data_IF_686627642450
#
_entry.id   IF_686627642450
#
_cell.length_a   1.000
_cell.length_b   1.000
_cell.length_c   1.000
_cell.angle_alpha   90.00
_cell.angle_beta   90.00
_cell.angle_gamma   90.00
#
_symmetry.space_group_name_H-M   'P 1'
#
loop_
_entity.id
_entity.type
_entity.pdbx_description
1 polymer ?
#
# COMPACT_ATOMS: atom_id res chain seq x y z
N UNK A 1 -31.34 -35.82 22.71
CA UNK A 1 -32.54 -36.27 22.25
C UNK A 1 -31.94 -37.78 21.91
N UNK A 2 -31.92 -38.55 22.74
CA UNK A 2 -32.35 -40.04 22.62
C UNK A 2 -32.36 -41.11 24.34
N UNK A 3 -32.30 -40.82 25.51
CA UNK A 3 -31.97 -40.94 26.71
C UNK A 3 -33.40 -40.85 27.39
N UNK A 4 -34.66 -40.38 26.63
CA UNK A 4 -35.77 -40.61 27.36
C UNK A 4 -36.66 -41.64 26.84
N UNK A 5 -36.32 -42.24 25.75
CA UNK A 5 -37.77 -43.85 25.51
C UNK A 5 -36.88 -44.58 26.13
N UNK A 6 -35.96 -44.72 26.52
CA UNK A 6 -35.74 -46.00 28.08
C UNK A 6 -36.34 -46.27 28.71
N UNK A 7 -36.37 -44.68 29.53
CA UNK A 7 -37.20 -44.53 30.71
C UNK A 7 -38.70 -45.49 30.80
N UNK A 8 -39.34 -44.43 30.04
CA UNK A 8 -40.80 -44.72 29.32
C UNK A 8 -41.27 -45.98 28.87
N UNK A 9 -40.04 -47.15 28.84
CA UNK A 9 -40.84 -48.73 28.76
C UNK A 9 -40.53 -49.28 30.19
N UNK A 10 -40.13 -48.68 31.29
CA UNK A 10 -40.12 -49.75 32.39
C UNK A 10 -40.86 -49.08 33.55
N UNK A 11 -42.17 -48.05 32.94
CA UNK A 11 -43.06 -47.73 33.75
C UNK A 11 -44.61 -47.81 32.81
N UNK A 12 -44.53 -48.60 31.98
CA UNK A 12 -45.47 -48.98 31.12
C UNK A 12 -46.32 -50.82 31.52
N UNK A 13 -46.10 -51.75 32.91
CA UNK A 13 -46.67 -52.51 33.31
C UNK A 13 -46.90 -52.89 34.86
N UNK A 14 -47.24 -51.55 35.40
CA UNK A 14 -48.18 -50.83 36.28
C UNK A 14 -49.99 -51.46 35.69
N UNK A 15 -50.64 -52.32 36.45
CA UNK A 15 -52.16 -52.08 36.96
C UNK A 15 -52.76 -53.26 35.58
N UNK A 16 -53.19 -54.68 35.28
CA UNK A 16 -54.60 -54.99 34.97
C UNK A 16 -54.87 -56.20 36.09
N UNK A 17 -55.21 -55.79 37.11
CA UNK A 17 -55.93 -56.44 38.27
C UNK A 17 -56.84 -57.30 37.34
N UNK A 18 -56.61 -58.23 37.59
CA UNK A 18 -57.42 -59.68 37.27
C UNK A 18 -57.76 -60.45 38.64
N UNK A 19 -58.40 -59.46 39.62
CA UNK A 19 -59.13 -60.27 41.04
C UNK A 19 -60.50 -61.05 40.33
N UNK A 20 -59.64 -62.63 39.99
CA UNK A 20 -60.84 -63.78 39.66
C UNK A 20 -60.83 -63.77 40.90
N UNK A 21 -61.81 -63.56 42.16
CA UNK A 21 -62.57 -64.36 43.05
C UNK A 21 -62.92 -65.06 42.81
N UNK A 22 -62.10 -66.09 43.13
CA UNK A 22 -62.41 -67.74 43.23
C UNK A 22 -63.55 -67.72 44.46
N UNK A 23 -65.10 -67.85 43.88
CA UNK A 23 -65.84 -68.13 44.79
C UNK A 23 -65.82 -69.60 45.47
N UNK A 24 -65.23 -69.10 46.63
CA UNK A 24 -64.43 -70.20 47.85
C UNK A 24 -66.32 -69.92 48.16
N UNK A 25 -67.08 -71.30 47.76
CA UNK A 25 -67.99 -71.82 47.94
C UNK A 25 -67.84 -71.66 49.98
N UNK A 26 -68.89 -70.98 50.21
CA UNK A 26 -68.80 -71.69 52.06
C UNK A 26 -69.44 -72.95 52.09
N UNK A 27 -68.58 -74.10 51.68
CA UNK A 27 -68.76 -75.29 52.27
C UNK A 27 -69.70 -75.10 53.96
N UNK A 28 -70.87 -75.11 54.24
CA UNK A 28 -71.64 -75.31 55.03
C UNK A 28 -70.09 -76.13 56.13
N UNK A 29 -69.95 -75.43 57.30
CA UNK A 29 -69.72 -75.78 58.35
C UNK A 29 -69.93 -76.92 58.90
N UNK A 30 -69.92 -78.23 58.23
CA UNK A 30 -70.63 -79.22 59.23
C UNK A 30 -70.35 -79.57 60.84
N UNK A 31 -70.96 -79.28 61.82
CA UNK A 31 -70.92 -79.23 62.99
C UNK A 31 -71.70 -80.41 63.24
N UNK A 32 -70.12 -81.67 63.63
CA UNK A 32 -70.83 -82.93 63.69
C UNK A 32 -71.71 -83.53 64.44
N UNK A 33 -72.55 -84.32 64.33
CA UNK A 33 -73.89 -84.49 64.65
C UNK A 33 -73.69 -85.82 65.69
N UNK A 34 -72.66 -86.29 65.67
CA UNK A 34 -72.16 -87.64 66.63
C UNK A 34 -70.77 -87.66 66.31
N UNK A 35 -70.21 -88.65 67.25
CA UNK A 35 -68.91 -88.56 66.76
C UNK A 35 -67.93 -89.54 66.30
N UNK A 36 -68.77 -90.49 64.59
CA UNK A 36 -68.27 -91.29 63.78
C UNK A 36 -68.04 -90.20 62.80
N UNK A 37 -69.21 -89.04 63.17
CA UNK A 37 -68.81 -87.75 61.89
C UNK A 37 -67.58 -87.20 62.06
N UNK A 38 -66.98 -87.13 63.39
CA UNK A 38 -66.01 -86.02 63.75
C UNK A 38 -64.99 -86.82 63.22
N UNK A 39 -65.09 -88.16 62.94
CA UNK A 39 -63.61 -88.62 62.95
C UNK A 39 -63.32 -89.09 61.56
N UNK A 40 -64.77 -89.01 60.93
CA UNK A 40 -64.53 -88.80 59.05
C UNK A 40 -63.63 -87.60 58.49
N UNK A 41 -64.18 -86.25 59.17
CA UNK A 41 -64.01 -85.25 58.85
C UNK A 41 -62.53 -85.30 59.05
N UNK A 42 -62.42 -85.62 60.70
CA UNK A 42 -60.81 -85.36 60.80
C UNK A 42 -59.62 -86.37 59.91
N UNK A 43 -59.92 -87.32 59.74
CA UNK A 43 -59.14 -88.23 58.68
C UNK A 43 -59.28 -87.62 57.14
N UNK A 44 -60.29 -87.36 56.93
CA UNK A 44 -59.91 -86.67 55.56
C UNK A 44 -58.86 -85.63 55.77
N UNK A 45 -59.21 -84.56 56.48
CA UNK A 45 -58.86 -83.35 57.54
C UNK A 45 -56.81 -84.10 57.02
N UNK A 46 -56.69 -84.81 57.99
CA UNK A 46 -55.50 -85.51 57.94
C UNK A 46 -54.93 -86.09 56.71
N UNK A 47 -55.37 -86.28 55.87
CA UNK A 47 -55.46 -87.16 54.54
C UNK A 47 -55.05 -85.92 53.51
N UNK A 48 -56.28 -84.48 53.25
CA UNK A 48 -55.63 -83.54 52.33
C UNK A 48 -54.55 -82.69 52.84
N UNK A 49 -54.79 -82.37 54.36
CA UNK A 49 -52.92 -81.74 55.28
C UNK A 49 -51.68 -82.70 54.35
N UNK A 50 -51.88 -84.06 54.79
CA UNK A 50 -50.82 -84.49 54.12
C UNK A 50 -49.95 -84.97 53.10
N UNK A 51 -51.60 -84.60 52.08
CA UNK A 51 -51.48 -84.77 50.40
C UNK A 51 -50.79 -83.02 50.15
N UNK A 52 -51.13 -82.10 51.09
CA UNK A 52 -51.05 -80.66 50.58
C UNK A 52 -49.67 -80.80 50.94
N UNK A 53 -48.98 -81.09 52.24
CA UNK A 53 -47.48 -80.34 53.29
C UNK A 53 -46.87 -81.55 51.90
N UNK A 54 -47.06 -82.86 51.83
CA UNK A 54 -46.17 -83.45 50.44
C UNK A 54 -46.05 -82.26 49.15
N UNK A 55 -46.84 -82.03 48.60
CA UNK A 55 -46.69 -81.35 47.76
C UNK A 55 -46.23 -79.47 47.56
N UNK A 56 -46.26 -79.20 49.27
CA UNK A 56 -45.32 -78.17 49.09
C UNK A 56 -43.95 -78.99 49.63
N UNK A 57 -43.33 -80.06 49.97
CA UNK A 57 -42.03 -80.64 49.98
C UNK A 57 -41.99 -80.85 48.58
N UNK A 58 -42.35 -81.38 47.17
CA UNK A 58 -42.22 -81.59 46.46
C UNK A 58 -42.18 -80.12 45.49
N UNK A 59 -42.72 -78.96 46.16
CA UNK A 59 -42.06 -77.83 45.23
C UNK A 59 -41.27 -77.14 45.69
N UNK A 60 -41.30 -77.04 47.05
CA UNK A 60 -39.71 -76.62 48.10
C UNK A 60 -38.38 -77.30 47.35
N UNK A 61 -38.29 -78.43 47.23
CA UNK A 61 -37.33 -79.57 46.43
C UNK A 61 -37.42 -79.26 45.02
N UNK A 62 -38.10 -79.09 44.61
CA UNK A 62 -38.20 -78.25 42.56
C UNK A 62 -37.17 -76.94 43.02
N UNK A 63 -38.25 -75.94 43.40
CA UNK A 63 -37.53 -74.38 43.59
C UNK A 63 -35.88 -74.48 44.24
N UNK A 64 -35.85 -75.57 45.51
CA UNK A 64 -34.44 -75.17 45.72
C UNK A 64 -33.08 -76.22 44.65
N UNK A 65 -34.18 -77.38 43.87
CA UNK A 65 -33.01 -77.70 42.36
C UNK A 65 -32.99 -76.87 41.50
N UNK A 66 -34.11 -75.76 41.17
CA UNK A 66 -34.45 -74.86 40.03
C UNK A 66 -32.80 -73.63 40.47
N UNK A 67 -33.07 -73.27 41.98
CA UNK A 67 -32.04 -72.12 42.38
C UNK A 67 -31.13 -72.81 42.29
N UNK A 68 -30.09 -73.89 42.52
CA UNK A 68 -28.81 -74.56 42.40
C UNK A 68 -28.65 -75.00 40.84
N UNK A 69 -29.15 -75.09 40.12
CA UNK A 69 -29.21 -75.03 38.80
C UNK A 69 -29.08 -73.78 38.45
N UNK A 70 -29.79 -72.93 38.26
CA UNK A 70 -29.57 -71.36 38.13
C UNK A 70 -28.17 -70.68 38.59
N UNK A 71 -28.01 -70.76 39.61
CA UNK A 71 -26.58 -70.60 40.66
C UNK A 71 -25.39 -71.35 40.00
N UNK A 72 -25.40 -72.83 39.62
CA UNK A 72 -24.69 -73.24 38.49
C UNK A 72 -24.58 -72.70 37.64
N UNK A 73 -25.34 -72.01 36.24
CA UNK A 73 -25.68 -72.04 35.44
C UNK A 73 -24.88 -70.79 35.02
N UNK A 74 -25.29 -69.85 36.22
CA UNK A 74 -24.83 -68.71 36.29
C UNK A 74 -23.25 -68.38 36.82
N UNK A 75 -23.01 -69.79 37.65
CA UNK A 75 -21.55 -69.86 37.86
C UNK A 75 -20.43 -70.14 36.66
N UNK A 76 -21.18 -70.97 35.65
CA UNK A 76 -20.78 -71.67 34.67
C UNK A 76 -20.53 -70.70 33.62
N UNK A 77 -21.21 -69.67 33.48
CA UNK A 77 -21.62 -68.84 32.61
C UNK A 77 -20.31 -67.43 32.71
N UNK A 78 -20.43 -67.03 34.16
CA UNK A 78 -19.38 -65.86 34.60
C UNK A 78 -17.99 -66.84 34.58
N UNK A 79 -17.76 -68.21 34.39
CA UNK A 79 -16.40 -68.50 34.23
C UNK A 79 -16.19 -68.43 33.10
N UNK A 80 -17.42 -68.51 31.76
CA UNK A 80 -16.62 -68.71 30.53
C UNK A 80 -16.69 -66.77 29.95
N UNK A 81 -17.29 -66.03 30.89
CA UNK A 81 -17.15 -65.08 30.35
C UNK A 81 -15.76 -64.30 30.80
N UNK A 82 -15.00 -64.29 31.78
CA UNK A 82 -13.86 -64.43 32.35
C UNK A 82 -12.79 -65.12 31.62
N UNK A 83 -13.06 -66.31 30.91
CA UNK A 83 -12.20 -66.54 30.02
C UNK A 83 -11.99 -65.54 28.38
N UNK A 84 -13.26 -65.13 28.17
CA UNK A 84 -13.05 -64.55 27.07
C UNK A 84 -12.69 -63.10 27.44
N UNK A 85 -13.26 -62.37 28.10
CA UNK A 85 -12.26 -61.49 28.81
C UNK A 85 -10.87 -61.51 29.08
N UNK A 86 -10.40 -62.62 29.40
CA UNK A 86 -8.68 -62.93 29.62
C UNK A 86 -8.11 -62.91 28.37
N UNK A 87 -9.17 -63.57 27.44
CA UNK A 87 -8.62 -63.91 26.04
C UNK A 87 -8.52 -62.28 25.06
N UNK A 88 -9.63 -61.32 25.64
CA UNK A 88 -9.56 -59.95 24.51
C UNK A 88 -8.37 -59.70 25.01
N UNK A 89 -8.26 -58.81 26.63
CA UNK A 89 -7.26 -58.54 27.21
C UNK A 89 -6.17 -59.24 26.63
N UNK A 90 -5.50 -60.60 26.16
CA UNK A 90 -4.27 -60.68 25.84
C UNK A 90 -4.17 -60.46 24.02
N UNK A 91 -5.49 -60.37 23.41
CA UNK A 91 -5.26 -59.57 22.52
C UNK A 91 -5.36 -58.02 21.94
N UNK A 92 -5.85 -57.47 23.09
CA UNK A 92 -5.59 -56.04 23.09
C UNK A 92 -4.43 -55.44 23.40
N UNK A 93 -3.69 -56.17 24.63
CA UNK A 93 -2.33 -56.30 24.90
C UNK A 93 -1.46 -56.46 24.04
N UNK A 94 -1.39 -57.57 22.69
CA UNK A 94 -0.88 -57.63 21.78
C UNK A 94 -1.30 -56.60 20.57
N UNK A 95 -2.37 -56.55 20.19
CA UNK A 95 -2.30 -55.21 19.50
C UNK A 95 -1.70 -54.22 20.22
N UNK A 96 -1.94 -53.68 21.38
CA UNK A 96 -1.17 -52.62 21.56
C UNK A 96 0.50 -52.83 21.27
N UNK A 97 0.92 -53.68 21.73
CA UNK A 97 2.39 -54.05 21.03
C UNK A 97 2.51 -53.52 20.25
N UNK A 98 1.62 -54.24 19.03
CA UNK A 98 1.87 -53.88 17.74
C UNK A 98 1.87 -52.65 17.39
N UNK A 99 1.02 -51.99 17.91
CA UNK A 99 1.03 -50.28 17.70
C UNK A 99 1.56 -49.80 18.14
N UNK A 100 2.47 -49.84 19.09
CA UNK A 100 3.56 -49.00 19.31
C UNK A 100 4.71 -49.36 18.42
N UNK A 101 5.32 -50.12 18.19
CA UNK A 101 5.68 -50.45 16.88
C UNK A 101 5.81 -50.02 16.03
N UNK A 102 4.65 -50.06 15.25
CA UNK A 102 3.87 -49.65 14.34
C UNK A 102 4.19 -48.41 13.58
N UNK A 103 3.90 -47.70 15.24
CA UNK A 103 3.91 -45.94 15.42
C UNK A 103 5.25 -45.41 15.72
N UNK A 104 6.50 -45.85 16.19
CA UNK A 104 7.38 -46.01 16.10
C UNK A 104 8.41 -46.16 14.75
N UNK A 105 8.13 -47.54 13.77
CA UNK A 105 8.77 -47.57 12.59
C UNK A 105 8.09 -46.39 11.49
N UNK A 106 6.74 -45.93 12.08
CA UNK A 106 6.74 -44.82 11.05
C UNK A 106 7.00 -43.30 11.51
N UNK A 107 7.17 -43.08 12.76
CA UNK A 107 8.45 -41.82 13.10
C UNK A 107 9.59 -41.72 12.48
N UNK A 108 10.53 -43.24 12.83
CA UNK A 108 11.42 -43.75 12.22
C UNK A 108 11.51 -42.96 11.10
N UNK A 109 10.81 -43.75 9.58
CA UNK A 109 10.31 -43.48 8.39
C UNK A 109 10.11 -42.00 8.40
N UNK A 110 9.27 -41.44 9.35
CA UNK A 110 9.17 -40.21 9.01
C UNK A 110 10.37 -38.84 9.38
N UNK A 111 11.25 -39.25 10.09
CA UNK A 111 12.15 -38.56 9.97
C UNK A 111 13.31 -38.30 8.74
N UNK A 112 13.61 -38.80 8.09
CA UNK A 112 14.08 -38.48 7.06
C UNK A 112 13.07 -37.49 5.78
N UNK A 113 11.94 -37.72 6.19
CA UNK A 113 11.26 -37.13 5.08
C UNK A 113 10.31 -35.78 5.49
N UNK A 114 10.46 -35.99 7.31
CA UNK A 114 10.33 -33.98 7.83
C UNK A 114 11.20 -33.11 7.58
N UNK A 115 12.42 -33.54 7.56
CA UNK A 115 13.54 -32.66 6.38
C UNK A 115 13.10 -32.27 5.50
N UNK A 116 12.79 -33.02 4.24
CA UNK A 116 12.19 -32.71 2.82
C UNK A 116 11.10 -32.28 2.86
N UNK A 117 9.96 -32.25 3.97
CA UNK A 117 8.89 -31.48 4.11
C UNK A 117 9.44 -30.29 4.58
N UNK A 118 10.35 -29.87 5.59
CA UNK A 118 10.86 -28.58 6.07
C UNK A 118 11.21 -27.80 5.09
N UNK A 119 11.98 -28.92 3.54
CA UNK A 119 11.87 -28.14 2.52
C UNK A 119 11.63 -27.50 1.84
N UNK A 120 9.91 -28.52 1.96
CA UNK A 120 9.17 -28.11 0.63
C UNK A 120 8.51 -26.92 2.01
N UNK A 121 7.89 -27.01 2.83
CA UNK A 121 7.08 -26.08 3.28
C UNK A 121 7.78 -24.90 3.11
N UNK A 122 9.17 -24.76 3.09
CA UNK A 122 9.75 -23.44 2.85
C UNK A 122 9.68 -22.61 1.67
N UNK A 123 9.94 -24.14 0.75
CA UNK A 123 9.82 -23.64 -0.81
C UNK A 123 8.94 -23.01 -1.25
N UNK A 124 7.49 -23.54 -0.31
CA UNK A 124 6.20 -23.32 -0.51
C UNK A 124 5.81 -21.82 -0.89
N UNK A 125 6.36 -21.80 1.41
CA UNK A 125 6.21 -20.38 1.72
C UNK A 125 6.77 -19.16 0.32
N UNK A 126 8.53 -19.41 0.08
CA UNK A 126 9.18 -18.74 -0.68
C UNK A 126 8.43 -18.42 -2.13
N UNK A 127 7.82 -19.57 -2.62
CA UNK A 127 7.04 -19.32 -4.06
C UNK A 127 5.77 -18.52 -3.98
N UNK A 128 5.44 -18.75 -2.56
CA UNK A 128 4.20 -18.15 -2.77
C UNK A 128 4.59 -17.00 -2.25
N UNK A 129 5.40 -16.25 -1.84
CA UNK A 129 5.47 -15.04 -1.36
C UNK A 129 6.35 -14.03 -2.22
N UNK A 130 6.98 -15.11 -3.81
CA UNK A 130 7.53 -14.29 -5.02
C UNK A 130 6.31 -14.43 -5.57
N UNK A 131 5.45 -15.05 -5.82
CA UNK A 131 4.16 -15.00 -6.61
C UNK A 131 3.51 -13.94 -6.10
N UNK A 132 3.16 -14.01 -4.82
CA UNK A 132 2.24 -12.62 -4.11
C UNK A 132 2.90 -11.13 -4.48
N UNK A 133 4.27 -10.86 -4.67
CA UNK A 133 5.01 -9.72 -5.47
C UNK A 133 5.00 -9.51 -6.32
N UNK A 134 4.46 -10.74 -7.24
CA UNK A 134 5.33 -10.39 -8.71
C UNK A 134 3.85 -9.76 -9.63
N UNK A 135 5.15 -9.18 -10.35
CA UNK A 135 3.73 -8.35 -11.69
C UNK A 135 2.87 -9.38 -12.70
N UNK A 136 3.37 -11.03 -12.09
CA UNK A 136 2.48 -11.67 -12.46
C UNK A 136 0.84 -11.70 -12.04
N UNK A 137 1.04 -12.08 -11.03
CA UNK A 137 -0.14 -12.46 -9.95
C UNK A 137 -1.42 -11.44 -10.55
N UNK A 138 -1.30 -10.30 -10.93
CA UNK A 138 -2.99 -9.86 -11.45
C UNK A 138 -3.70 -10.92 -12.88
N UNK A 139 -2.32 -11.39 -13.27
CA UNK A 139 -2.96 -12.21 -14.53
C UNK A 139 -3.36 -13.54 -14.20
N UNK A 140 -2.72 -14.15 -12.77
CA UNK A 140 -3.51 -15.56 -12.47
C UNK A 140 -4.08 -15.88 -11.81
N UNK A 141 -4.78 -14.48 -10.97
CA UNK A 141 -5.42 -14.37 -9.64
C UNK A 141 -4.22 -15.36 -8.68
N UNK A 142 -5.16 -15.46 -7.38
CA UNK A 142 -4.92 -15.85 -6.09
C UNK A 142 -5.33 -17.54 -5.50
N UNK A 143 -5.70 -17.88 -6.78
CA UNK A 143 -5.78 -19.33 -6.61
C UNK A 143 -4.36 -20.51 -6.23
N UNK A 144 -3.37 -19.85 -6.86
CA UNK A 144 -2.15 -20.29 -6.49
C UNK A 144 -1.47 -20.14 -5.92
N UNK A 145 -1.62 -18.80 -4.86
CA UNK A 145 -1.60 -18.48 -3.42
C UNK A 145 -1.96 -18.84 -2.99
N UNK A 146 -3.43 -19.03 -2.93
CA UNK A 146 -4.13 -20.11 -1.81
C UNK A 146 -3.34 -21.75 -1.79
N UNK A 147 -3.15 -22.49 -2.69
CA UNK A 147 -2.71 -23.69 -2.99
C UNK A 147 -1.28 -23.91 -2.28
N UNK A 148 -0.31 -22.36 -2.53
CA UNK A 148 0.80 -22.69 -1.95
C UNK A 148 0.39 -22.33 -0.05
N UNK A 149 -0.23 -21.12 -0.37
CA UNK A 149 -0.54 -21.75 1.27
C UNK A 149 -0.76 -22.92 2.13
N UNK A 150 -1.77 -23.85 1.94
CA UNK A 150 -2.06 -24.89 2.20
C UNK A 150 -1.77 -25.74 1.87
N UNK A 151 -0.53 -25.57 1.34
CA UNK A 151 0.12 -26.68 1.02
C UNK A 151 1.40 -26.83 2.04
N UNK A 152 2.23 -25.57 2.03
CA UNK A 152 2.86 -25.18 3.14
C UNK A 152 2.29 -25.18 4.49
N UNK A 153 0.81 -25.01 5.02
CA UNK A 153 0.35 -25.12 6.24
C UNK A 153 0.34 -26.53 6.16
N UNK A 154 -0.17 -27.80 5.67
CA UNK A 154 -0.45 -28.86 5.38
C UNK A 154 1.49 -29.76 6.02
N UNK A 155 2.68 -28.95 5.40
CA UNK A 155 3.51 -29.33 5.15
C UNK A 155 4.31 -29.03 6.60
N UNK A 156 3.87 -28.30 7.35
CA UNK A 156 4.29 -27.79 8.34
C UNK A 156 3.79 -28.10 9.83
N UNK A 157 2.64 -28.56 9.53
CA UNK A 157 2.00 -29.62 10.72
C UNK A 157 2.43 -30.96 11.14
N UNK A 158 3.58 -31.41 9.98
CA UNK A 158 4.51 -32.65 10.14
C UNK A 158 3.81 -34.09 10.24
N UNK A 159 2.60 -34.06 10.04
CA UNK A 159 1.67 -35.35 10.34
C UNK A 159 1.04 -35.70 9.25
N UNK A 160 1.01 -34.73 7.94
CA UNK A 160 0.13 -35.01 6.90
C UNK A 160 1.39 -35.17 5.59
N UNK A 161 1.46 -35.57 5.31
CA UNK A 161 2.18 -35.70 3.49
C UNK A 161 1.41 -34.84 2.70
N UNK A 162 1.98 -34.48 1.72
CA UNK A 162 1.74 -34.01 0.44
C UNK A 162 1.69 -35.17 -0.63
N UNK A 163 0.15 -35.29 -1.09
CA UNK A 163 0.01 -36.20 -2.31
C UNK A 163 1.13 -35.90 -3.65
N UNK A 164 1.48 -36.70 -4.67
CA UNK A 164 1.88 -36.81 -5.98
C UNK A 164 1.70 -35.45 -6.77
N UNK A 165 0.48 -35.08 -6.69
CA UNK A 165 -0.81 -34.21 -7.67
C UNK A 165 -0.16 -32.88 -7.00
N UNK A 166 -0.12 -32.66 -5.24
CA UNK A 166 0.08 -31.16 -4.96
C UNK A 166 1.53 -31.05 -5.12
N UNK A 167 2.71 -32.06 -5.70
CA UNK A 167 3.97 -32.15 -5.53
C UNK A 167 4.04 -31.55 -7.36
N UNK A 168 3.33 -32.13 -8.12
CA UNK A 168 2.79 -32.11 -9.30
C UNK A 168 2.58 -30.46 -10.12
N UNK A 169 1.77 -29.98 -8.90
CA UNK A 169 1.40 -28.85 -9.23
C UNK A 169 1.85 -27.62 -8.85
N UNK A 170 2.68 -27.79 -7.54
CA UNK A 170 3.32 -26.81 -6.90
C UNK A 170 4.90 -26.78 -8.15
N UNK A 171 5.28 -28.08 -9.06
CA UNK A 171 6.29 -28.04 -10.04
C UNK A 171 5.79 -26.99 -11.09
N UNK A 172 4.86 -27.75 -11.42
CA UNK A 172 4.02 -26.72 -12.62
C UNK A 172 3.46 -25.31 -12.54
N UNK A 173 3.17 -24.62 -11.15
CA UNK A 173 2.97 -23.46 -11.05
C UNK A 173 4.42 -22.27 -10.90
N UNK A 174 5.66 -22.79 -10.50
CA UNK A 174 6.61 -22.88 -10.25
C UNK A 174 7.26 -22.45 -12.03
N UNK A 175 7.36 -23.53 -12.54
CA UNK A 175 7.34 -23.75 -14.17
C UNK A 175 6.70 -22.41 -15.03
N UNK A 176 5.81 -22.29 -14.51
CA UNK A 176 4.74 -21.19 -15.37
C UNK A 176 5.22 -20.23 -14.91
N UNK A 177 5.21 -19.67 -13.55
CA UNK A 177 6.44 -18.22 -12.82
C UNK A 177 7.39 -18.19 -13.66
N UNK A 178 8.41 -18.98 -13.88
CA UNK A 178 9.46 -19.15 -14.40
C UNK A 178 9.36 -18.65 -15.95
N UNK A 179 8.42 -19.14 -16.89
CA UNK A 179 7.79 -19.08 -18.03
C UNK A 179 7.30 -17.59 -18.18
N UNK A 180 6.23 -17.09 -17.17
CA UNK A 180 5.62 -16.24 -17.17
C UNK A 180 6.60 -14.96 -17.11
N UNK A 181 7.75 -15.15 -16.70
CA UNK A 181 8.90 -13.72 -16.01
C UNK A 181 9.52 -13.42 -17.14
N UNK A 182 9.41 -14.41 -18.18
CA UNK A 182 9.96 -13.92 -19.36
C UNK A 182 9.28 -13.66 -21.03
N UNK A 183 8.24 -13.53 -20.73
CA UNK A 183 7.20 -13.24 -21.64
C UNK A 183 6.39 -11.91 -21.38
N UNK A 184 6.11 -11.58 -22.81
CA UNK A 184 5.60 -10.56 -23.16
C UNK A 184 4.38 -10.91 -23.46
N UNK A 185 2.96 -10.65 -23.06
CA UNK A 185 1.98 -10.46 -22.55
C UNK A 185 0.95 -9.64 -22.45
N UNK A 186 0.22 -9.56 -23.61
CA UNK A 186 -1.29 -8.56 -23.51
C UNK A 186 -2.26 -9.40 -23.45
N UNK A 187 -3.30 -8.94 -22.30
CA UNK A 187 -4.34 -9.13 -21.53
C UNK A 187 -4.96 -8.33 -21.16
N UNK A 188 -6.83 -8.11 -20.74
CA UNK A 188 -7.72 -7.39 -20.54
C UNK A 188 -7.74 -7.56 -18.80
N UNK A 189 -7.70 -6.84 -18.12
CA UNK A 189 -7.87 -6.24 -16.72
C UNK A 189 -8.24 -5.19 -16.02
N UNK A 190 -8.89 -5.10 -14.70
CA UNK A 190 -9.01 -4.40 -13.86
C UNK A 190 -7.74 -3.37 -13.40
N UNK A 191 -7.93 -1.96 -13.74
CA UNK A 191 -6.76 -1.38 -12.89
C UNK A 191 -7.16 -0.24 -12.44
N UNK A 192 -6.37 -0.11 -11.59
CA UNK A 192 -6.99 0.96 -9.98
C UNK A 192 -5.97 2.65 -10.51
N UNK A 193 -7.26 3.42 -10.98
CA UNK A 193 -6.84 4.93 -11.67
C UNK A 193 -6.30 5.18 -10.28
N UNK A 194 -5.34 6.81 -10.90
CA UNK A 194 -5.28 7.46 -9.77
C UNK A 194 -6.45 8.25 -8.75
N UNK A 195 -7.27 8.32 -9.50
CA UNK A 195 -8.25 8.48 -8.81
C UNK A 195 -9.00 7.49 -7.70
N UNK A 196 -9.02 6.61 -8.14
CA UNK A 196 -9.45 5.27 -7.31
C UNK A 196 -10.21 4.68 -7.58
N UNK A 197 -10.75 5.04 -8.63
CA UNK A 197 -11.82 4.14 -9.79
C UNK A 197 -10.89 3.02 -10.23
N UNK A 198 -12.02 1.73 -10.70
CA UNK A 198 -11.29 0.74 -10.70
C UNK A 198 -11.82 0.61 -12.36
N UNK A 199 -11.24 0.42 -13.43
CA UNK A 199 -11.34 0.28 -14.66
C UNK A 199 -10.89 -0.65 -15.83
N UNK A 200 -11.12 -1.29 -16.58
CA UNK A 200 -11.45 -2.51 -17.56
C UNK A 200 -9.92 -2.06 -18.63
N UNK A 201 -8.87 -2.41 -18.21
CA UNK A 201 -8.22 -1.73 -19.23
C UNK A 201 -7.21 -3.08 -20.15
N UNK A 202 -6.46 -3.11 -21.40
CA UNK A 202 -5.72 -3.58 -21.55
C UNK A 202 -4.29 -3.40 -21.52
N UNK A 203 -3.87 -3.96 -20.78
CA UNK A 203 -2.34 -4.54 -20.41
C UNK A 203 -1.56 -5.10 -20.92
N UNK A 204 -0.39 -4.08 -21.39
CA UNK A 204 1.51 -5.56 -21.60
C UNK A 204 1.99 -5.37 -20.54
N UNK A 205 1.82 -6.95 -20.13
CA UNK A 205 3.61 -7.41 -19.02
C UNK A 205 4.39 -7.31 -19.69
N UNK A 206 5.34 -6.94 -19.96
CA UNK A 206 6.85 -7.15 -20.02
C UNK A 206 8.01 -8.11 -18.92
N UNK A 207 7.26 -9.19 -18.79
CA UNK A 207 8.44 -10.40 -17.84
C UNK A 207 8.06 -10.06 -16.44
N UNK A 208 8.69 -9.80 -15.52
CA UNK A 208 8.64 -9.37 -14.36
C UNK A 208 9.07 -7.84 -14.48
N UNK A 209 9.67 -7.32 -15.06
CA UNK A 209 9.99 -5.88 -15.33
C UNK A 209 8.69 -4.41 -15.18
N UNK A 210 7.78 -4.71 -16.24
CA UNK A 210 6.98 -3.16 -16.39
C UNK A 210 5.86 -3.78 -16.43
N UNK A 211 4.77 -3.18 -16.36
CA UNK A 211 3.16 -3.40 -16.57
C UNK A 211 2.78 -1.99 -17.69
N UNK A 212 2.24 -2.23 -18.88
CA UNK A 212 1.79 -0.59 -19.17
C UNK A 212 0.03 -0.87 -19.54
N UNK A 213 -0.32 0.17 -20.18
CA UNK A 213 -1.51 0.42 -20.65
C UNK A 213 -1.98 2.05 -21.58
N UNK A 214 -2.03 2.10 -22.23
CA UNK A 214 -2.33 3.10 -23.11
C UNK A 214 -1.50 4.29 -22.33
N UNK A 215 -0.16 4.25 -22.45
CA UNK A 215 0.83 5.55 -22.47
C UNK A 215 1.11 5.39 -20.98
N UNK A 216 0.82 4.70 -20.41
CA UNK A 216 0.74 4.76 -19.06
C UNK A 216 1.55 3.61 -18.47
N UNK A 217 2.87 3.59 -17.62
CA UNK A 217 3.28 2.54 -16.68
C UNK A 217 1.81 2.09 -15.53
N UNK A 218 2.38 0.82 -15.10
CA UNK A 218 1.31 0.47 -13.76
C UNK A 218 2.13 -0.32 -12.73
N UNK A 219 1.73 -0.12 -11.67
CA UNK A 219 2.52 -0.88 -10.04
C UNK A 219 1.78 -1.67 -10.26
N UNK A 220 2.20 -2.83 -9.68
CA UNK A 220 1.45 -4.35 -8.42
C UNK A 220 0.52 -3.65 -7.17
N UNK A 221 -0.33 -4.25 -7.23
CA UNK A 221 -0.64 -3.89 -5.35
C UNK A 221 -0.91 -5.09 -4.87
N UNK A 222 -0.39 -5.67 -4.16
CA UNK A 222 -0.25 -7.17 -3.40
C UNK A 222 -2.13 -7.04 -2.72
N UNK A 223 -1.83 -6.00 -1.62
CA UNK A 223 -2.78 -5.79 -1.20
C UNK A 223 -4.60 -6.08 -1.42
N UNK A 224 -4.49 -4.91 -2.84
CA UNK A 224 -5.37 -5.20 -3.45
C UNK A 224 -6.01 -6.28 -4.62
N UNK A 225 -4.24 -7.30 -5.28
CA UNK A 225 -4.59 -7.78 -6.00
C UNK A 225 -4.77 -7.19 -7.31
N UNK A 226 -4.47 -5.97 -7.82
CA UNK A 226 -4.83 -5.41 -9.15
C UNK A 226 -3.40 -4.48 -8.90
N UNK A 227 -3.27 -4.44 -10.39
CA UNK A 227 -2.33 -3.01 -10.85
C UNK A 227 -3.43 -1.91 -10.61
N UNK A 228 -2.36 -0.84 -10.48
CA UNK A 228 -3.19 0.56 -10.50
C UNK A 228 -1.66 1.46 -11.29
N UNK A 229 -2.87 2.52 -11.94
CA UNK A 229 -1.51 4.14 -11.73
C UNK A 229 -0.40 3.94 -11.04
N UNK A 230 0.76 4.49 -12.03
CA UNK A 230 1.22 5.07 -11.43
C UNK A 230 1.36 6.45 -10.40
N UNK A 231 1.64 7.12 -9.66
CA UNK A 231 0.40 8.62 -9.16
C UNK A 231 1.24 9.56 -9.72
N UNK A 232 2.37 9.70 -10.35
CA UNK A 232 3.00 10.13 -11.96
C UNK A 232 3.71 9.48 -12.89
N UNK A 233 3.86 9.43 -13.98
CA UNK A 233 4.13 9.16 -15.07
C UNK A 233 5.66 9.44 -15.64
N UNK A 234 6.80 8.55 -16.10
CA UNK A 234 8.02 9.01 -16.53
C UNK A 234 7.72 10.03 -17.71
N UNK A 235 9.16 10.47 -17.78
CA UNK A 235 9.00 11.63 -18.86
C UNK A 235 8.37 10.80 -20.50
N UNK A 236 7.89 11.98 -21.67
CA UNK A 236 7.02 11.40 -22.70
C UNK A 236 8.31 11.19 -23.55
N UNK A 237 9.24 10.80 -23.33
CA UNK A 237 10.40 9.80 -24.26
C UNK A 237 9.93 8.20 -23.56
N UNK A 238 9.28 7.78 -22.79
CA UNK A 238 9.38 6.30 -22.09
C UNK A 238 8.03 6.13 -22.40
N UNK A 239 6.96 6.80 -21.76
CA UNK A 239 5.60 6.66 -22.33
C UNK A 239 4.99 6.56 -23.95
N UNK A 240 5.80 7.75 -24.78
CA UNK A 240 5.56 6.79 -25.80
C UNK A 240 5.78 5.46 -26.59
N UNK A 241 6.85 4.72 -26.07
CA UNK A 241 7.13 3.63 -26.73
C UNK A 241 5.93 2.42 -25.60
N UNK A 242 4.95 2.70 -24.94
CA UNK A 242 4.27 2.46 -24.59
C UNK A 242 2.99 2.22 -25.40
N UNK A 243 2.90 3.17 -25.94
CA UNK A 243 1.83 2.83 -26.83
C UNK A 243 1.95 2.00 -28.55
N UNK A 244 3.42 2.05 -28.59
CA UNK A 244 3.92 1.17 -30.04
C UNK A 244 3.59 0.00 -29.06
N UNK A 245 4.43 -0.61 -27.96
CA UNK A 245 4.36 -2.04 -27.64
C UNK A 245 2.70 -2.64 -27.56
N UNK A 246 1.70 -1.56 -27.07
CA UNK A 246 0.43 -2.06 -27.17
C UNK A 246 -0.49 -2.24 -28.55
N UNK A 247 0.05 -1.63 -29.93
CA UNK A 247 -0.26 -1.18 -30.70
C UNK A 247 0.54 -2.09 -32.19
N UNK A 248 1.81 -2.32 -31.76
CA UNK A 248 2.61 -3.25 -32.77
C UNK A 248 2.35 -4.90 -33.16
N UNK A 249 2.27 -4.76 -34.76
CA UNK A 249 1.78 -6.55 -34.72
C UNK A 249 3.27 -7.22 -35.08
N UNK A 250 4.58 -6.33 -35.28
CA UNK A 250 5.77 -6.95 -35.43
C UNK A 250 6.94 -6.60 -34.76
N UNK A 251 7.79 -7.48 -34.27
CA UNK A 251 9.21 -7.10 -33.53
C UNK A 251 10.58 -6.70 -34.19
N UNK A 252 11.19 -6.44 -33.71
CA UNK A 252 11.17 -5.72 -32.52
C UNK A 252 11.06 -4.42 -32.40
N UNK A 253 10.45 -4.30 -31.20
CA UNK A 253 10.18 -2.60 -30.55
C UNK A 253 11.25 -2.38 -29.70
N UNK A 254 11.73 -0.73 -29.68
CA UNK A 254 12.44 -0.48 -29.01
C UNK A 254 11.08 0.26 -27.43
N UNK A 255 11.59 -0.71 -26.17
CA UNK A 255 10.93 -0.26 -24.93
C UNK A 255 11.76 -0.24 -23.87
N UNK A 256 11.05 0.78 -22.89
CA UNK A 256 11.91 1.32 -21.80
C UNK A 256 11.51 0.13 -20.93
N UNK A 257 12.30 -0.52 -19.83
CA UNK A 257 12.60 -1.95 -19.24
C UNK A 257 13.07 -1.05 -18.10
N UNK A 258 12.57 -1.18 -16.38
CA UNK A 258 13.10 -1.28 -15.25
C UNK A 258 13.46 -2.67 -14.44
N UNK A 259 14.94 -2.79 -14.87
CA UNK A 259 15.34 -4.14 -14.04
C UNK A 259 14.96 -3.76 -12.53
N UNK A 260 14.84 -3.17 -11.78
CA UNK A 260 15.21 -2.69 -10.55
C UNK A 260 14.09 -3.65 -9.38
N UNK A 261 14.87 -3.71 -8.44
CA UNK A 261 14.06 -4.64 -7.13
C UNK A 261 13.59 -5.94 -7.54
N UNK A 262 13.42 -6.52 -6.36
CA UNK A 262 13.43 -8.29 -6.59
C UNK A 262 12.43 -8.41 -7.54
N UNK A 263 11.47 -7.53 -8.30
CA UNK A 263 9.84 -7.66 -8.82
C UNK A 263 9.98 -7.21 -10.11
N UNK A 264 10.74 -6.11 -10.50
CA UNK A 264 11.27 -4.95 -11.13
C UNK A 264 10.62 -3.75 -10.98
N UNK A 265 10.66 -2.42 -11.53
CA UNK A 265 9.42 -1.42 -11.41
C UNK A 265 9.82 -0.41 -10.47
N UNK A 266 10.75 -0.95 -9.35
CA UNK A 266 10.86 -0.13 -8.05
C UNK A 266 11.48 1.34 -8.37
N UNK A 267 12.35 1.48 -9.36
CA UNK A 267 13.10 2.78 -9.55
C UNK A 267 12.17 3.50 -10.27
N UNK A 268 11.12 2.73 -11.14
CA UNK A 268 10.32 3.95 -12.22
C UNK A 268 9.48 4.49 -10.88
N UNK A 269 8.91 3.50 -10.02
CA UNK A 269 7.98 3.90 -8.84
C UNK A 269 8.56 5.17 -7.71
N UNK A 270 9.99 5.11 -7.85
CA UNK A 270 11.00 6.12 -6.86
C UNK A 270 11.37 7.16 -7.88
N UNK A 271 11.52 7.48 -9.14
CA UNK A 271 12.04 8.24 -10.24
C UNK A 271 10.61 8.93 -10.33
N UNK A 272 9.59 8.53 -10.25
CA UNK A 272 8.72 8.81 -10.76
C UNK A 272 8.02 10.24 -9.21
N UNK A 273 8.26 9.91 -8.43
CA UNK A 273 8.04 10.48 -6.48
C UNK A 273 9.37 11.98 -6.93
N UNK A 274 10.29 12.13 -7.99
CA UNK A 274 10.70 13.43 -8.24
C UNK A 274 9.81 14.59 -9.65
N UNK A 275 9.18 15.69 -8.56
CA UNK A 275 8.20 16.18 -9.46
C UNK A 275 9.26 16.84 -10.58
N UNK A 276 8.50 16.99 -11.58
CA UNK A 276 8.94 17.92 -12.78
C UNK A 276 9.42 18.92 -12.62
N UNK A 277 10.27 19.83 -13.60
CA UNK A 277 10.72 21.13 -12.79
C UNK A 277 9.48 22.28 -13.15
N UNK A 278 8.57 22.14 -13.87
CA UNK A 278 7.33 23.01 -13.64
C UNK A 278 6.42 22.81 -12.27
N UNK A 279 6.90 21.75 -12.11
CA UNK A 279 5.52 21.04 -11.45
C UNK A 279 6.21 21.48 -9.48
N UNK A 280 7.99 21.85 -9.62
CA UNK A 280 8.25 21.69 -8.62
C UNK A 280 8.46 23.61 -8.16
N UNK A 281 7.90 24.31 -9.30
CA UNK A 281 7.94 25.39 -9.20
C UNK A 281 6.82 26.23 -8.30
N UNK A 282 5.47 25.00 -8.88
CA UNK A 282 4.35 24.99 -7.99
C UNK A 282 4.32 24.24 -6.31
N UNK A 283 5.49 23.71 -6.22
CA UNK A 283 6.07 23.18 -4.76
C UNK A 283 6.00 24.43 -3.62
N UNK A 284 6.51 25.30 -4.55
CA UNK A 284 7.20 26.42 -3.53
C UNK A 284 6.19 27.41 -2.48
N UNK A 285 4.98 26.77 -2.83
CA UNK A 285 3.88 27.58 -1.89
C UNK A 285 3.84 28.54 -2.26
N UNK A 286 2.88 29.54 -1.28
CA UNK A 286 2.50 31.09 -1.46
C UNK A 286 3.92 32.05 -1.69
N UNK A 287 4.92 31.44 -0.80
CA UNK A 287 6.25 32.49 -1.31
C UNK A 287 6.74 31.95 -2.62
N UNK A 288 6.64 31.04 -2.86
CA UNK A 288 7.78 30.94 -4.45
C UNK A 288 6.64 31.39 -5.34
N UNK A 289 5.43 31.72 -5.57
CA UNK A 289 4.17 31.80 -6.19
C UNK A 289 4.32 33.44 -6.19
N UNK A 290 4.67 34.47 -4.81
CA UNK A 290 5.17 35.50 -4.98
C UNK A 290 6.34 35.90 -5.65
N UNK A 291 7.46 35.01 -5.73
CA UNK A 291 8.99 35.18 -6.06
C UNK A 291 8.66 35.35 -7.65
N UNK A 292 7.61 34.34 -8.33
CA UNK A 292 7.93 34.14 -9.35
C UNK A 292 7.06 35.64 -10.09
N UNK A 293 6.21 35.95 -9.68
CA UNK A 293 5.17 37.08 -9.87
C UNK A 293 5.98 37.81 -9.98
N UNK A 294 6.82 38.47 -8.94
CA UNK A 294 8.10 39.58 -8.81
C UNK A 294 9.17 39.43 -10.13
N UNK A 295 9.51 38.16 -10.55
CA UNK A 295 10.21 37.55 -11.24
C UNK A 295 9.35 37.93 -12.43
N UNK A 296 8.57 37.55 -12.95
CA UNK A 296 7.83 38.41 -14.11
C UNK A 296 7.61 39.77 -14.27
N UNK A 297 7.40 40.22 -13.42
CA UNK A 297 6.99 41.62 -13.02
C UNK A 297 8.59 42.34 -13.58
N UNK A 298 9.56 42.22 -13.13
CA UNK A 298 11.04 42.55 -13.55
C UNK A 298 11.64 42.42 -14.84
N UNK A 299 11.10 41.09 -15.09
CA UNK A 299 11.69 40.91 -16.62
C UNK A 299 10.73 41.86 -17.45
N UNK A 300 9.95 42.20 -17.46
CA UNK A 300 8.76 42.89 -18.55
C UNK A 300 9.27 44.77 -17.88
N UNK A 301 9.47 44.62 -16.50
CA UNK A 301 10.31 46.07 -16.51
C UNK A 301 11.40 46.16 -17.08
N UNK A 302 12.13 45.54 -17.10
CA UNK A 302 13.31 45.08 -17.95
C UNK A 302 13.75 45.13 -19.27
N UNK A 303 12.89 44.74 -20.13
CA UNK A 303 12.53 45.03 -21.73
C UNK A 303 11.58 46.29 -21.83
N UNK A 304 10.84 47.01 -21.16
CA UNK A 304 10.51 48.24 -21.26
C UNK A 304 11.55 48.95 -21.12
N UNK A 305 12.27 49.01 -20.22
CA UNK A 305 13.23 50.17 -19.57
C UNK A 305 14.28 49.82 -20.74
N UNK A 306 14.59 48.83 -21.32
CA UNK A 306 15.54 48.54 -22.05
C UNK A 306 15.56 49.23 -23.48
N UNK A 307 14.17 49.29 -23.88
CA UNK A 307 13.77 50.06 -25.24
C UNK A 307 13.69 51.38 -24.96
N UNK A 308 13.01 51.83 -23.41
CA UNK A 308 13.39 53.40 -23.80
C UNK A 308 15.32 54.20 -23.72
N UNK A 309 15.76 53.31 -22.85
CA UNK A 309 17.50 53.89 -23.24
C UNK A 309 17.73 53.08 -24.47
N UNK A 310 17.41 52.36 -25.18
CA UNK A 310 17.98 52.00 -26.31
C UNK A 310 17.51 52.89 -27.14
N UNK A 311 16.33 53.57 -27.09
CA UNK A 311 16.01 55.08 -28.25
C UNK A 311 16.76 56.34 -27.54
N UNK A 312 16.79 56.61 -26.44
CA UNK A 312 17.48 57.64 -25.67
C UNK A 312 19.01 57.59 -26.40
N UNK A 313 20.02 56.16 -26.13
CA UNK A 313 20.94 56.50 -26.38
C UNK A 313 20.98 56.74 -28.19
N UNK A 314 20.01 56.24 -29.23
CA UNK A 314 20.53 56.13 -30.35
C UNK A 314 20.00 57.63 -30.40
N UNK A 315 19.03 58.61 -29.91
CA UNK A 315 18.98 60.01 -30.01
C UNK A 315 20.03 61.11 -29.63
N UNK A 316 20.96 60.43 -28.58
CA UNK A 316 22.03 61.06 -28.13
C UNK A 316 23.14 60.71 -28.70
N UNK A 317 23.49 60.01 -29.85
CA UNK A 317 24.42 59.64 -30.55
C UNK A 317 24.31 60.48 -31.39
N UNK A 318 23.03 60.35 -32.70
CA UNK A 318 22.95 60.87 -33.74
C UNK A 318 22.88 62.25 -33.66
N UNK A 319 22.55 62.61 -32.18
CA UNK A 319 22.77 64.36 -32.03
C UNK A 319 24.14 64.49 -31.97
N UNK A 320 24.88 63.98 -31.18
CA UNK A 320 26.26 64.31 -30.72
C UNK A 320 26.94 64.26 -32.36
N UNK A 321 26.84 63.64 -33.02
CA UNK A 321 27.11 63.55 -34.64
C UNK A 321 26.45 64.91 -35.82
N UNK A 322 25.63 65.23 -35.27
CA UNK A 322 24.99 66.28 -36.00
C UNK A 322 24.82 67.73 -35.64
N UNK A 323 25.28 68.93 -36.71
CA UNK A 323 25.21 70.21 -36.33
C UNK A 323 24.19 70.93 -35.74
N UNK A 324 23.38 70.61 -36.51
CA UNK A 324 21.73 71.31 -36.13
C UNK A 324 21.29 70.76 -34.29
N UNK A 325 20.71 71.32 -33.55
CA UNK A 325 20.41 70.94 -32.28
C UNK A 325 19.17 70.48 -32.48
N UNK A 326 18.55 69.53 -31.82
CA UNK A 326 17.28 69.54 -31.62
C UNK A 326 16.65 69.48 -29.76
N UNK A 327 15.45 69.79 -29.61
CA UNK A 327 14.82 69.67 -28.50
C UNK A 327 14.24 67.82 -27.94
N UNK A 328 14.37 67.22 -28.85
CA UNK A 328 13.45 65.90 -28.84
C UNK A 328 14.71 64.74 -27.82
N UNK A 329 15.77 65.05 -27.50
CA UNK A 329 16.77 64.49 -26.74
C UNK A 329 17.34 65.20 -25.64
N UNK A 330 17.65 64.73 -24.69
CA UNK A 330 18.89 65.01 -23.61
C UNK A 330 19.77 65.79 -24.00
N UNK A 331 20.92 65.22 -24.76
CA UNK A 331 21.98 65.69 -25.84
C UNK A 331 21.52 67.42 -25.95
N UNK A 332 21.08 67.43 -26.78
CA UNK A 332 20.45 68.60 -27.73
C UNK A 332 19.82 69.88 -26.81
N UNK A 333 19.10 69.32 -25.68
CA UNK A 333 18.29 70.32 -24.59
C UNK A 333 19.51 70.79 -23.74
N UNK A 334 20.66 69.73 -23.47
CA UNK A 334 21.49 70.59 -22.98
C UNK A 334 22.35 71.59 -23.72
N UNK A 335 22.70 71.12 -25.05
CA UNK A 335 23.55 72.02 -25.76
C UNK A 335 22.89 73.29 -26.30
N UNK A 336 21.63 72.77 -26.44
CA UNK A 336 20.41 74.80 -26.97
C UNK A 336 21.18 75.52 -26.00
N UNK A 337 21.27 75.57 -24.71
CA UNK A 337 21.41 76.62 -23.69
C UNK A 337 22.61 77.19 -23.78
N UNK A 338 23.95 76.60 -24.67
CA UNK A 338 24.72 76.92 -24.76
C UNK A 338 24.45 78.42 -26.11
N UNK A 339 23.65 77.73 -27.04
CA UNK A 339 23.43 78.39 -27.94
C UNK A 339 22.44 79.60 -27.59
N UNK A 340 21.68 79.16 -26.72
CA UNK A 340 20.61 80.63 -26.18
C UNK A 340 21.30 81.57 -25.48
N UNK A 341 22.31 80.79 -24.55
CA UNK A 341 23.00 81.78 -23.68
C UNK A 341 24.61 82.23 -24.04
N UNK A 342 24.50 82.61 -25.46
CA UNK A 342 25.51 82.59 -26.43
C UNK A 342 27.12 83.80 -25.27
N UNK A 343 26.21 84.63 -24.51
CA UNK A 343 26.24 85.79 -23.92
C UNK A 343 27.19 85.64 -22.72
N UNK A 344 26.81 84.61 -21.99
CA UNK A 344 27.83 84.07 -20.91
C UNK A 344 28.68 83.91 -20.70
N UNK A 345 29.26 84.06 -19.90
CA UNK A 345 30.98 83.42 -19.33
C UNK A 345 31.12 82.03 -19.11
N UNK A 346 32.15 81.11 -19.47
CA UNK A 346 32.19 79.71 -19.42
C UNK A 346 32.01 79.05 -18.12
N UNK A 347 32.30 79.79 -17.08
CA UNK A 347 31.97 79.05 -15.92
C UNK A 347 30.23 79.16 -15.54
N UNK A 348 29.72 80.23 -16.25
CA UNK A 348 28.21 80.52 -15.71
C UNK A 348 27.40 79.29 -16.68
N UNK A 349 28.35 79.00 -17.94
CA UNK A 349 27.73 78.13 -18.97
C UNK A 349 27.85 76.74 -18.59
N UNK A 350 28.61 76.16 -18.36
CA UNK A 350 29.22 74.80 -17.24
C UNK A 350 28.18 74.80 -16.23
N UNK A 351 28.29 75.75 -15.04
CA UNK A 351 26.76 75.63 -14.39
C UNK A 351 25.33 75.79 -15.05
N UNK A 352 25.07 76.02 -16.02
CA UNK A 352 23.73 75.64 -16.28
C UNK A 352 23.72 74.64 -17.44
N UNK A 353 24.89 73.93 -17.86
CA UNK A 353 24.29 72.46 -18.21
C UNK A 353 24.62 71.21 -17.33
N UNK A 354 25.29 71.52 -16.58
CA UNK A 354 25.18 70.82 -15.40
C UNK A 354 24.11 70.59 -14.60
N UNK A 355 23.26 71.89 -14.14
CA UNK A 355 22.60 72.16 -13.81
C UNK A 355 21.21 71.04 -14.74
N UNK A 356 21.09 71.24 -15.84
CA UNK A 356 20.32 70.48 -16.79
C UNK A 356 20.31 69.04 -16.93
N UNK A 357 21.60 68.80 -16.86
CA UNK A 357 22.52 67.15 -16.38
C UNK A 357 21.80 66.66 -15.48
N UNK A 358 21.90 67.47 -14.33
CA UNK A 358 20.96 66.78 -13.13
C UNK A 358 19.45 66.74 -13.11
N UNK A 359 18.92 67.77 -14.06
CA UNK A 359 17.33 67.35 -14.35
C UNK A 359 17.08 66.51 -15.13
N UNK A 360 17.80 65.74 -16.46
CA UNK A 360 18.12 64.99 -16.68
C UNK A 360 18.30 63.52 -16.28
N UNK A 361 19.53 63.29 -15.41
CA UNK A 361 19.69 62.03 -14.45
C UNK A 361 18.75 61.45 -14.44
N UNK A 362 17.51 61.76 -13.57
CA UNK A 362 16.83 60.80 -13.07
C UNK A 362 15.54 60.29 -13.71
N UNK A 363 15.67 60.58 -15.28
CA UNK A 363 14.32 60.44 -16.21
C UNK A 363 15.44 59.17 -17.12
N UNK A 364 17.22 59.43 -16.92
CA UNK A 364 18.06 58.38 -17.91
C UNK A 364 17.94 57.30 -16.93
N UNK A 365 18.50 57.63 -15.71
CA UNK A 365 18.58 56.49 -14.52
C UNK A 365 17.11 55.78 -13.79
N UNK A 366 15.71 56.15 -14.56
CA UNK A 366 14.54 56.01 -14.02
C UNK A 366 14.26 55.11 -12.86
N UNK A 367 13.49 53.68 -13.64
CA UNK A 367 13.16 52.77 -12.41
C UNK A 367 14.48 51.63 -12.44
N UNK A 368 15.33 51.67 -13.06
CA UNK A 368 16.19 51.19 -12.80
C UNK A 368 16.86 50.12 -11.39
N UNK A 369 16.11 51.23 -10.24
CA UNK A 369 16.95 50.97 -9.15
C UNK A 369 15.63 49.77 -9.13
N UNK A 370 14.55 49.77 -9.44
CA UNK A 370 13.75 48.50 -8.95
C UNK A 370 14.25 47.02 -9.17
N UNK A 371 14.86 46.68 -9.96
CA UNK A 371 15.41 45.90 -10.73
C UNK A 371 17.05 45.29 -9.63
N UNK A 372 17.67 46.52 -9.31
CA UNK A 372 18.42 46.04 -8.11
C UNK A 372 17.81 45.52 -6.99
N UNK A 373 16.67 46.24 -6.59
CA UNK A 373 16.32 46.13 -4.98
C UNK A 373 15.49 44.46 -5.54
N UNK A 374 15.02 43.74 -6.78
CA UNK A 374 14.66 42.78 -6.88
C UNK A 374 15.52 41.71 -6.79
N UNK A 375 16.70 41.73 -7.55
CA UNK A 375 17.96 41.13 -7.03
C UNK A 375 18.23 40.64 -6.32
N UNK A 376 18.42 42.04 -5.08
CA UNK A 376 18.52 41.72 -3.86
C UNK A 376 17.88 41.09 -3.34
N UNK A 377 16.48 41.09 -3.00
CA UNK A 377 15.56 40.74 -2.23
C UNK A 377 14.95 39.34 -2.70
N UNK A 378 14.92 39.01 -3.89
CA UNK A 378 14.79 37.57 -4.25
C UNK A 378 14.89 36.12 -3.51
N UNK A 379 16.89 36.62 -3.50
CA UNK A 379 17.10 35.51 -2.66
C UNK A 379 16.69 35.66 -1.27
N UNK A 380 16.42 36.52 -0.40
CA UNK A 380 16.18 36.61 0.91
C UNK A 380 14.90 36.37 1.27
N UNK A 381 13.96 36.20 0.30
CA UNK A 381 12.61 35.95 -0.03
C UNK A 381 12.41 34.38 0.11
N UNK A 382 13.18 33.85 -0.90
CA UNK A 382 13.53 32.79 -1.16
C UNK A 382 14.33 31.55 0.64
N UNK A 383 15.15 32.21 1.30
CA UNK A 383 15.33 32.21 2.56
C UNK A 383 14.34 32.01 3.71
N UNK A 384 13.70 33.02 3.28
CA UNK A 384 12.60 33.59 4.24
C UNK A 384 11.92 32.21 3.87
N UNK A 385 11.31 31.98 2.63
CA UNK A 385 10.35 30.67 2.25
C UNK A 385 10.83 29.20 2.79
N UNK A 386 12.06 29.41 2.88
CA UNK A 386 12.73 28.09 3.54
C UNK A 386 12.27 28.02 4.90
N UNK A 387 12.92 29.10 5.63
CA UNK A 387 12.23 29.14 7.30
C UNK A 387 10.82 28.66 7.68
N UNK A 388 9.99 28.97 6.62
CA UNK A 388 8.46 28.79 6.80
C UNK A 388 8.28 27.45 6.37
N UNK A 389 9.06 26.80 5.41
CA UNK A 389 8.47 25.44 5.03
C UNK A 389 9.08 24.33 6.26
N UNK A 390 10.56 24.85 6.83
CA UNK A 390 10.78 24.04 7.81
C UNK A 390 10.08 24.12 8.90
N UNK A 391 9.70 25.15 9.39
CA UNK A 391 8.54 25.45 10.96
C UNK A 391 7.69 24.42 10.36
N UNK A 392 6.96 24.63 9.39
CA UNK A 392 5.58 23.85 9.04
C UNK A 392 6.19 22.26 9.07
N UNK A 393 7.22 21.94 8.82
CA UNK A 393 7.41 20.49 8.63
C UNK A 393 7.68 20.08 10.02
N UNK A 394 8.56 20.87 10.86
CA UNK A 394 8.62 20.35 12.08
C UNK A 394 7.39 20.34 13.28
N UNK A 395 6.54 21.39 13.03
CA UNK A 395 5.11 20.93 13.34
C UNK A 395 4.46 20.28 13.34
N UNK A 396 4.31 19.76 12.07
CA UNK A 396 3.60 18.57 11.22
C UNK A 396 4.57 17.42 12.20
N UNK A 397 5.87 17.12 12.50
CA UNK A 397 6.72 16.24 13.25
C UNK A 397 6.01 16.24 14.83
N UNK A 398 5.53 17.47 15.10
CA UNK A 398 5.48 17.36 16.53
C UNK A 398 3.89 16.92 17.04
N UNK A 399 3.16 17.13 15.95
CA UNK A 399 1.57 17.39 15.75
C UNK A 399 1.37 15.22 15.72
N UNK A 400 2.17 14.95 14.64
CA UNK A 400 2.20 13.65 13.83
C UNK A 400 2.64 12.17 14.77
N UNK A 401 4.00 12.78 15.24
CA UNK A 401 5.08 12.14 15.36
C UNK A 401 6.33 12.00 14.59
N UNK A 402 7.27 11.60 14.05
CA UNK A 402 8.23 11.20 13.44
C UNK A 402 7.47 10.88 11.60
N UNK A 403 6.38 10.47 11.64
CA UNK A 403 5.90 9.78 10.28
C UNK A 403 6.72 8.79 9.64
N UNK A 404 6.35 8.54 7.96
CA UNK A 404 6.96 7.70 7.71
C UNK A 404 8.28 8.93 7.36
N UNK A 405 9.74 8.74 7.39
CA UNK A 405 10.84 9.35 7.12
C UNK A 405 10.70 9.71 5.91
N UNK A 406 10.34 9.01 4.51
CA UNK A 406 9.69 10.02 3.32
C UNK A 406 9.12 10.89 3.32
N UNK A 407 7.84 11.00 3.55
CA UNK A 407 6.75 12.21 3.77
C UNK A 407 7.57 13.42 4.41
N UNK A 408 8.71 13.50 5.63
CA UNK A 408 9.58 14.56 6.21
C UNK A 408 10.49 14.62 5.20
N UNK A 409 11.21 13.95 4.59
CA UNK A 409 12.22 14.70 3.21
C UNK A 409 11.02 14.98 2.03
N UNK A 410 9.88 14.80 2.22
CA UNK A 410 9.51 15.43 0.97
C UNK A 410 8.73 17.26 1.57
N UNK A 411 8.40 17.14 2.93
CA UNK A 411 8.29 18.58 3.55
C UNK A 411 9.83 19.34 3.42
N UNK A 412 10.99 18.76 3.90
CA UNK A 412 11.93 19.48 3.17
C UNK A 412 12.78 19.83 1.96
N UNK A 413 12.20 18.74 1.17
CA UNK A 413 12.41 19.31 -0.19
C UNK A 413 11.40 20.51 -0.67
N UNK A 414 10.30 19.94 -0.37
CA UNK A 414 9.44 21.65 -0.66
C UNK A 414 10.05 22.67 0.06
N UNK A 415 10.56 22.75 1.16
CA UNK A 415 11.50 24.45 1.65
C UNK A 415 12.23 24.91 0.83
N UNK A 416 13.28 23.73 0.06
CA UNK A 416 14.43 24.22 -0.77
C UNK A 416 14.06 24.87 -1.75
N UNK A 417 12.45 24.62 -2.76
CA UNK A 417 12.25 24.96 -3.84
C UNK A 417 12.16 26.67 -3.49
N UNK A 418 11.71 26.91 -2.41
CA UNK A 418 12.02 28.61 -2.38
C UNK A 418 13.08 28.89 -2.44
N UNK A 419 13.96 28.74 -2.15
CA UNK A 419 15.20 29.03 -2.38
C UNK A 419 15.73 28.98 -3.68
N UNK A 420 15.85 28.02 -4.43
CA UNK A 420 15.49 27.96 -5.85
C UNK A 420 15.27 28.58 -6.22
N UNK A 421 13.98 29.03 -6.44
CA UNK A 421 13.23 29.86 -6.59
C UNK A 421 13.72 31.31 -6.83
N UNK A 422 14.06 31.74 -5.66
CA UNK A 422 14.57 32.99 -5.01
C UNK A 422 15.94 33.36 -5.78
N UNK A 423 17.04 32.27 -6.17
CA UNK A 423 18.23 32.22 -7.42
C UNK A 423 17.88 32.19 -8.56
N UNK A 424 16.73 31.66 -9.11
CA UNK A 424 16.61 31.59 -9.91
C UNK A 424 16.03 32.84 -11.11
N UNK A 425 15.21 33.52 -10.08
CA UNK A 425 14.90 35.07 -10.40
C UNK A 425 16.16 36.00 -10.12
N UNK A 426 16.80 35.88 -9.07
CA UNK A 426 17.75 37.03 -8.40
C UNK A 426 18.80 36.67 -9.30
N UNK A 427 19.43 35.98 -10.40
CA UNK A 427 20.49 35.89 -11.05
C UNK A 427 19.97 36.64 -12.44
N UNK A 428 19.17 36.25 -13.23
CA UNK A 428 18.69 37.20 -14.07
C UNK A 428 18.77 38.45 -13.95
N UNK A 429 17.68 38.65 -12.96
CA UNK A 429 17.55 40.33 -12.85
C UNK A 429 18.87 41.06 -12.57
N UNK A 430 19.51 40.23 -11.73
CA UNK A 430 21.48 40.92 -11.75
C UNK A 430 21.22 41.65 -13.06
N UNK A 431 21.76 40.31 -14.06
CA UNK A 431 21.96 41.20 -15.19
C UNK A 431 21.18 42.10 -15.72
N UNK A 432 20.19 41.44 -15.95
CA UNK A 432 19.02 42.84 -16.03
C UNK A 432 19.85 43.84 -15.68
N UNK A 433 19.62 44.37 -14.69
CA UNK A 433 19.60 45.53 -13.74
C UNK A 433 21.15 45.91 -14.49
N UNK A 434 22.15 45.06 -14.36
CA UNK A 434 23.54 45.71 -15.06
C UNK A 434 23.65 45.95 -16.39
N UNK A 435 22.97 45.36 -17.38
CA UNK A 435 22.74 46.11 -18.53
C UNK A 435 22.08 47.38 -18.73
N UNK A 436 20.63 47.63 -17.93
CA UNK A 436 20.15 48.74 -17.81
C UNK A 436 20.77 49.94 -17.11
N UNK A 437 21.71 49.43 -16.11
CA UNK A 437 22.65 50.31 -15.63
C UNK A 437 23.86 51.24 -16.88
N UNK A 438 24.31 50.03 -17.05
CA UNK A 438 25.40 49.90 -17.97
C UNK A 438 25.02 51.15 -19.15
N UNK A 439 23.79 50.90 -19.89
CA UNK A 439 23.27 52.14 -20.98
C UNK A 439 23.12 53.01 -20.02
N UNK A 440 22.55 53.65 -19.06
CA UNK A 440 22.19 54.76 -18.30
C UNK A 440 23.41 55.72 -18.38
N UNK A 441 24.92 54.52 -17.79
CA UNK A 441 25.66 55.49 -17.42
C UNK A 441 26.55 55.80 -19.15
N UNK A 442 26.69 54.69 -19.87
CA UNK A 442 26.92 55.65 -21.25
C UNK A 442 26.34 56.79 -21.97
N UNK A 443 24.72 57.20 -21.76
CA UNK A 443 24.22 57.89 -21.75
C UNK A 443 24.87 58.94 -21.53
N UNK A 444 24.41 59.64 -20.09
CA UNK A 444 25.07 60.38 -19.26
C UNK A 444 26.65 60.54 -19.44
N UNK A 445 27.68 59.25 -19.94
CA UNK A 445 29.11 59.91 -19.57
C UNK A 445 29.12 60.76 -21.00
N UNK A 446 28.25 60.31 -22.35
CA UNK A 446 28.05 60.90 -23.23
C UNK A 446 27.84 62.35 -23.67
N UNK A 447 26.85 62.35 -22.52
CA UNK A 447 26.27 63.95 -22.39
C UNK A 447 27.33 64.72 -21.80
N UNK A 448 27.90 64.62 -21.02
CA UNK A 448 29.14 64.92 -20.01
C UNK A 448 30.48 65.11 -20.83
N UNK A 449 30.49 64.36 -21.47
CA UNK A 449 31.73 64.37 -22.69
C UNK A 449 31.34 65.56 -23.31
N UNK A 450 29.81 65.66 -24.26
CA UNK A 450 30.12 66.66 -25.26
C UNK A 450 29.88 67.93 -24.52
N UNK A 451 28.99 67.96 -23.28
CA UNK A 451 29.01 69.53 -22.61
C UNK A 451 30.57 70.21 -22.17
N UNK A 452 31.88 69.02 -21.51
CA UNK A 452 32.91 69.29 -21.34
C UNK A 452 33.80 70.10 -22.63
N UNK A 453 33.24 69.07 -23.79
CA UNK A 453 34.04 69.37 -24.92
C UNK A 453 33.40 70.79 -25.10
N UNK A 454 31.78 70.95 -24.82
CA UNK A 454 31.55 72.72 -25.83
C UNK A 454 32.22 73.87 -24.91
N UNK A 455 31.97 73.16 -23.51
CA UNK A 455 32.88 74.59 -22.72
C UNK A 455 34.37 74.61 -22.98
N UNK A 456 34.89 73.70 -23.49
CA UNK A 456 36.53 73.92 -23.80
C UNK A 456 36.36 74.51 -25.22
N UNK A 457 36.05 74.35 -25.98
CA UNK A 457 35.53 74.94 -27.09
C UNK A 457 35.86 76.36 -26.84
N UNK A 458 34.36 76.65 -26.19
CA UNK A 458 34.40 77.89 -26.03
C UNK A 458 35.26 79.00 -25.30
N UNK A 459 35.64 78.33 -24.47
CA UNK A 459 37.23 79.12 -23.32
C UNK A 459 38.03 79.28 -24.47
N UNK A 460 38.84 78.28 -25.58
CA UNK A 460 39.53 78.59 -26.33
C UNK A 460 39.47 79.42 -27.79
N UNK A 461 37.87 79.55 -28.26
CA UNK A 461 37.85 80.92 -28.73
C UNK A 461 37.55 82.50 -27.93
N UNK A 462 37.40 82.41 -26.71
CA UNK A 462 37.85 83.45 -25.81
C UNK A 462 39.53 83.93 -25.83
N UNK A 463 39.91 83.25 -25.49
CA UNK A 463 41.45 83.07 -25.35
C UNK A 463 42.15 83.90 -26.55
#
# INVERSE_FOLDING_TARGET
MKNIRLLLLLLAFGISSNLVVSEESEEAAVVPSNPQELLEVVRQGQYADTREQRQREARFRNEKNKQAKLLKDAKDERARLEREAARLEQKFEANEALLVVAEEQLRERLGSLNEIFGHLAGNTTEARNIMEQSLTAAQFGKDRETFMTTLGSKMNEGIKLASIEELETLWYELQREINASGEVVKFNTEVITTDGNVENRDVVRVGNFNVVSDGQYLSYSPSRGMYSELPSQPAGRYTSSTSEILSADSFPIQFAVDPTGPQGGSLLASLISMPSTLERMNLGGPVGTIIMVIGVLATLLFFWRFYELWGMRAGVRAQAESDTLSEDNALGRILKIAEDDSKADTETLELKMAEQILKERPTIEGLNWVLKIVSVVAPLMGLFGTIIGMIETFTMITLFGTGDPKTMASGISVALVTTWLGLMVAIPTTFMYATVNNFSKGILGTIEESSTGMAAKRSESKA
#
